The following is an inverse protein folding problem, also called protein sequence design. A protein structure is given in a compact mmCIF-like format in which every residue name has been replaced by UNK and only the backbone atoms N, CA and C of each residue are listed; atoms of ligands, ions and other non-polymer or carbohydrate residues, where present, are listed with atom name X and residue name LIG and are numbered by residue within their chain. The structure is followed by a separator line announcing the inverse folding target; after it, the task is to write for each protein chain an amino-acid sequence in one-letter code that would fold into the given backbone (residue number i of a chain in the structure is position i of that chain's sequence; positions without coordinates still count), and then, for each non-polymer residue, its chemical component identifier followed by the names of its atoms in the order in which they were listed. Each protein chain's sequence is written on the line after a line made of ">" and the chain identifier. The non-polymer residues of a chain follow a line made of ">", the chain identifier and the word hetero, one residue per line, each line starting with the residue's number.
data_IF_167610129066
#
_entry.id   IF_167610129066
#
_cell.length_a   1.000
_cell.length_b   1.000
_cell.length_c   1.000
_cell.angle_alpha   90.00
_cell.angle_beta   90.00
_cell.angle_gamma   90.00
#
_symmetry.space_group_name_H-M   'P 1'
#
loop_
_entity.id
_entity.type
_entity.pdbx_description
1 polymer ?
#
# COMPACT_ATOMS: atom_id res chain seq x y z
N UNK A 1 -20.28 -3.68 16.85
CA UNK A 1 -19.85 -5.07 15.79
C UNK A 1 -20.59 -4.27 15.02
N UNK A 2 -20.11 -4.26 13.63
CA UNK A 2 -20.71 -3.75 12.60
C UNK A 2 -20.82 -4.68 11.37
N UNK A 3 -22.10 -4.54 10.52
CA UNK A 3 -22.33 -5.45 9.08
C UNK A 3 -22.41 -6.64 9.62
N UNK A 4 -22.32 -8.13 10.63
CA UNK A 4 -21.94 -9.11 10.73
C UNK A 4 -23.80 -9.73 11.34
N UNK A 5 -24.39 -10.07 11.26
CA UNK A 5 -25.84 -10.48 11.33
C UNK A 5 -25.95 -11.06 12.59
N UNK A 6 -25.08 -12.12 12.81
CA UNK A 6 -24.81 -12.92 14.28
C UNK A 6 -24.40 -12.63 15.05
N UNK A 7 -23.81 -11.44 15.26
CA UNK A 7 -22.81 -10.74 15.98
C UNK A 7 -24.07 -10.69 17.53
N UNK A 8 -25.12 -10.38 17.15
CA UNK A 8 -25.92 -10.44 18.12
C UNK A 8 -25.94 -11.75 19.56
N UNK A 9 -26.12 -12.88 18.60
CA UNK A 9 -26.64 -13.86 18.89
C UNK A 9 -25.32 -14.47 19.96
N UNK A 10 -24.02 -14.62 18.97
CA UNK A 10 -23.05 -14.71 19.48
C UNK A 10 -22.28 -14.03 20.58
N UNK A 11 -22.75 -12.53 20.86
CA UNK A 11 -22.43 -12.09 22.23
C UNK A 11 -23.20 -12.40 23.10
N UNK A 12 -24.27 -12.45 22.86
CA UNK A 12 -25.29 -12.51 24.34
C UNK A 12 -26.30 -13.95 24.63
N UNK A 13 -26.13 -14.95 23.64
CA UNK A 13 -26.46 -16.25 24.32
C UNK A 13 -25.81 -17.04 25.29
N UNK A 14 -24.19 -17.13 25.05
CA UNK A 14 -23.05 -17.50 25.65
C UNK A 14 -23.06 -17.12 27.21
N UNK A 15 -23.29 -18.04 28.63
CA UNK A 15 -22.90 -17.38 29.14
C UNK A 15 -21.47 -16.96 29.75
N UNK A 16 -20.61 -17.13 29.30
CA UNK A 16 -19.25 -16.36 29.02
C UNK A 16 -18.60 -16.07 27.60
N UNK A 17 -18.55 -14.59 27.80
CA UNK A 17 -18.29 -14.08 26.27
C UNK A 17 -16.99 -13.36 26.15
N UNK A 18 -16.09 -13.44 25.92
CA UNK A 18 -14.62 -13.14 26.00
C UNK A 18 -14.74 -12.64 24.42
N UNK A 19 -14.17 -10.95 24.51
CA UNK A 19 -13.86 -10.17 23.66
C UNK A 19 -12.63 -10.01 23.23
N UNK A 20 -12.14 -10.40 22.24
CA UNK A 20 -10.65 -10.27 21.59
C UNK A 20 -10.22 -8.55 20.82
N UNK A 21 -9.42 -8.05 21.07
CA UNK A 21 -9.45 -6.87 20.45
C UNK A 21 -8.35 -6.33 19.78
N UNK A 22 -7.43 -6.00 19.07
CA UNK A 22 -6.06 -5.08 19.00
C UNK A 22 -6.31 -3.85 18.96
N UNK A 23 -5.18 -3.24 19.82
CA UNK A 23 -4.83 -2.06 20.98
C UNK A 23 -5.38 -0.93 19.76
N UNK A 24 -5.22 -1.05 18.43
CA UNK A 24 -5.32 -0.13 17.13
C UNK A 24 -6.66 -0.31 16.77
N UNK A 25 -7.60 -0.95 17.79
CA UNK A 25 -9.42 -0.64 17.15
C UNK A 25 -10.52 0.52 18.28
N UNK A 26 -9.12 0.53 19.29
CA UNK A 26 -9.55 1.70 20.51
C UNK A 26 -10.06 3.48 19.14
N UNK A 27 -11.09 3.66 19.60
CA UNK A 27 -11.56 4.70 19.65
C UNK A 27 -11.43 5.82 20.77
N UNK A 28 -11.07 7.06 20.48
CA UNK A 28 -11.22 8.05 21.46
C UNK A 28 -12.23 8.35 22.00
N UNK A 29 -13.39 8.58 21.40
CA UNK A 29 -14.98 9.28 21.61
C UNK A 29 -15.95 8.74 20.89
N UNK A 30 -17.07 9.09 21.37
CA UNK A 30 -18.01 8.37 20.37
C UNK A 30 -18.24 9.16 19.16
N UNK A 31 -17.53 10.25 18.90
CA UNK A 31 -17.64 11.15 17.23
C UNK A 31 -16.81 10.32 16.81
N UNK A 32 -15.64 10.14 16.99
CA UNK A 32 -14.64 8.85 16.26
C UNK A 32 -15.72 7.84 15.90
N UNK A 33 -15.88 7.25 16.80
CA UNK A 33 -16.83 6.12 16.63
C UNK A 33 -17.70 6.22 15.49
N UNK A 34 -18.62 7.16 15.53
CA UNK A 34 -19.36 7.79 14.41
C UNK A 34 -19.13 7.96 12.75
N UNK A 35 -17.55 8.33 12.82
CA UNK A 35 -17.44 8.64 11.91
C UNK A 35 -17.12 7.47 11.51
N UNK A 36 -15.67 6.68 11.98
CA UNK A 36 -15.36 5.21 11.85
C UNK A 36 -16.66 4.15 11.39
N UNK A 37 -17.41 4.13 11.52
CA UNK A 37 -19.18 3.60 11.04
C UNK A 37 -19.37 3.78 9.58
N UNK A 38 -19.47 5.02 10.09
CA UNK A 38 -19.92 6.24 8.38
C UNK A 38 -18.87 5.61 7.60
N UNK A 39 -17.45 5.94 7.53
CA UNK A 39 -16.76 5.16 6.30
C UNK A 39 -16.68 3.73 6.40
N UNK A 40 -16.39 2.85 7.13
CA UNK A 40 -16.40 1.22 6.97
C UNK A 40 -17.48 0.91 6.23
N UNK A 41 -18.55 0.70 6.69
CA UNK A 41 -19.74 0.53 5.30
C UNK A 41 -19.50 1.16 3.85
N UNK A 42 -19.51 2.47 3.70
CA UNK A 42 -19.26 2.86 2.40
C UNK A 42 -17.90 2.77 1.34
N UNK A 43 -17.00 2.24 2.16
CA UNK A 43 -15.63 1.99 2.08
C UNK A 43 -15.22 -0.10 1.32
N UNK A 44 -16.19 -0.88 2.37
CA UNK A 44 -16.15 -1.92 2.28
C UNK A 44 -16.89 -2.14 1.39
N UNK A 45 -18.13 -2.05 0.95
CA UNK A 45 -19.31 -2.63 0.50
C UNK A 45 -20.46 -1.31 -0.44
N UNK A 46 -20.01 -0.40 0.00
CA UNK A 46 -20.66 1.04 -1.02
C UNK A 46 -22.05 1.20 -0.09
N UNK A 47 -22.34 0.44 0.76
CA UNK A 47 -23.37 1.01 1.41
C UNK A 47 -23.46 2.32 2.16
N UNK A 48 -24.67 3.13 2.35
CA UNK A 48 -24.91 4.39 2.74
C UNK A 48 -24.48 4.19 4.72
N UNK A 49 -25.30 3.00 4.61
CA UNK A 49 -25.31 2.40 6.33
C UNK A 49 -25.16 1.30 6.21
N UNK A 50 -24.11 0.97 7.69
CA UNK A 50 -24.10 -0.29 8.06
C UNK A 50 -25.84 -1.03 8.38
N UNK A 51 -25.86 -2.18 8.11
CA UNK A 51 -27.26 -2.71 8.31
C UNK A 51 -27.22 -3.03 9.56
N UNK A 52 -26.41 -4.25 10.12
CA UNK A 52 -26.24 -4.30 11.71
C UNK A 52 -25.46 -3.83 12.47
N UNK A 53 -25.51 -3.00 13.15
CA UNK A 53 -24.77 -2.73 14.24
C UNK A 53 -24.99 -2.65 15.63
N UNK A 54 -23.89 -3.88 16.52
CA UNK A 54 -24.37 -3.57 17.79
C UNK A 54 -23.14 -2.93 19.03
N UNK A 55 -24.07 -1.85 19.55
CA UNK A 55 -23.23 -1.73 20.64
C UNK A 55 -23.82 -2.14 21.64
N UNK A 56 -22.20 -2.89 22.27
CA UNK A 56 -22.33 -3.56 23.73
C UNK A 56 -21.78 -3.18 24.74
N UNK A 57 -22.64 -2.44 25.34
CA UNK A 57 -22.15 -1.86 26.67
C UNK A 57 -22.13 -2.56 27.91
N UNK A 58 -22.91 -3.26 28.53
CA UNK A 58 -22.68 -4.61 29.87
C UNK A 58 -23.02 -5.71 29.39
N UNK A 59 -22.75 -6.79 30.13
CA UNK A 59 -23.23 -8.18 29.94
C UNK A 59 -24.83 -8.11 30.82
N UNK A 60 -25.15 -9.46 30.15
CA UNK A 60 -26.59 -9.51 30.33
C UNK A 60 -26.86 -9.95 31.88
N UNK A 61 -27.80 -10.11 32.25
CA UNK A 61 -28.31 -11.49 33.40
C UNK A 61 -27.59 -11.85 33.25
N UNK A 62 -26.36 -12.68 34.45
CA UNK A 62 -26.45 -14.03 34.38
C UNK A 62 -25.24 -14.04 33.60
N UNK A 63 -24.53 -13.63 32.61
CA UNK A 63 -23.33 -13.41 31.42
C UNK A 63 -22.30 -12.93 31.99
N UNK A 64 -20.98 -13.27 31.96
CA UNK A 64 -19.53 -13.26 32.17
C UNK A 64 -19.43 -12.28 30.98
N UNK A 65 -18.75 -11.44 30.82
CA UNK A 65 -17.98 -10.48 29.56
C UNK A 65 -16.62 -10.14 30.11
N UNK A 66 -15.82 -10.59 28.96
CA UNK A 66 -14.16 -10.68 29.37
C UNK A 66 -13.87 -9.63 28.16
N UNK A 67 -12.75 -8.24 28.24
CA UNK A 67 -12.21 -7.71 27.21
C UNK A 67 -10.90 -8.08 27.02
N UNK A 68 -10.37 -8.49 26.18
CA UNK A 68 -8.94 -8.60 26.04
C UNK A 68 -8.00 -7.90 25.14
N UNK A 69 -7.41 -6.51 25.27
CA UNK A 69 -6.87 -5.69 24.49
C UNK A 69 -5.78 -6.34 24.32
N UNK A 70 -5.18 -6.76 22.90
CA UNK A 70 -3.95 -7.24 22.43
C UNK A 70 -2.79 -6.27 21.85
N UNK A 71 -1.90 -6.19 22.50
CA UNK A 71 -0.10 -5.46 22.05
C UNK A 71 -0.07 -6.16 20.50
N UNK A 72 0.15 -7.82 21.07
CA UNK A 72 0.95 -8.08 20.19
C UNK A 72 2.14 -7.48 19.12
N UNK A 73 2.73 -7.26 19.30
CA UNK A 73 4.00 -5.89 18.66
C UNK A 73 3.33 -4.25 18.18
N UNK A 74 1.97 -4.54 18.35
CA UNK A 74 1.52 -2.78 17.66
C UNK A 74 1.89 -1.84 18.31
N UNK A 75 2.56 -1.70 19.64
CA UNK A 75 3.58 -0.60 20.54
C UNK A 75 4.77 -0.46 19.90
N UNK A 76 5.16 -1.78 19.13
CA UNK A 76 6.28 -1.61 18.70
C UNK A 76 6.72 -1.16 17.03
N UNK A 77 5.49 -1.46 16.19
CA UNK A 77 5.08 -1.30 14.81
C UNK A 77 4.74 0.39 14.94
N UNK A 78 4.09 1.09 16.14
CA UNK A 78 3.41 2.46 16.55
C UNK A 78 5.04 3.45 16.56
N UNK A 79 6.12 3.10 16.94
CA UNK A 79 7.84 3.60 17.18
C UNK A 79 8.29 3.34 15.79
N UNK A 80 7.74 2.96 14.95
CA UNK A 80 8.64 1.95 13.48
C UNK A 80 8.26 3.16 12.90
N UNK A 81 8.83 3.55 11.55
CA UNK A 81 8.47 4.02 10.03
C UNK A 81 7.56 3.50 9.38
N UNK A 82 6.52 2.34 9.69
CA UNK A 82 5.60 1.67 9.54
C UNK A 82 4.33 2.02 10.19
N UNK A 83 4.02 2.94 11.26
CA UNK A 83 3.11 3.52 12.29
C UNK A 83 1.76 3.54 11.41
N UNK A 84 2.52 4.36 10.64
CA UNK A 84 0.73 4.84 9.93
C UNK A 84 -0.18 3.67 9.25
N UNK A 85 0.78 2.38 9.45
CA UNK A 85 -0.30 1.05 8.94
C UNK A 85 -1.54 0.35 9.96
N UNK A 86 -1.05 1.16 11.09
CA UNK A 86 -1.88 1.28 11.89
C UNK A 86 -3.44 1.77 12.03
N UNK A 87 -3.46 3.14 10.90
CA UNK A 87 -4.44 3.33 10.95
C UNK A 87 -5.48 3.04 10.38
N UNK A 88 -5.54 1.85 9.58
CA UNK A 88 -5.83 0.99 8.68
C UNK A 88 -7.45 0.67 9.36
N UNK A 89 -8.38 0.74 9.08
CA UNK A 89 -9.86 0.42 9.22
C UNK A 89 -10.43 -0.89 8.95
N UNK A 90 -9.22 -1.53 8.22
CA UNK A 90 -9.85 -3.37 7.49
C UNK A 90 -11.38 -2.93 6.79
N UNK A 91 -11.20 -2.10 5.86
CA UNK A 91 -12.76 -1.83 5.18
C UNK A 91 -12.00 -2.70 3.45
N UNK A 92 -11.03 -3.41 3.38
CA UNK A 92 -10.38 -3.71 2.22
C UNK A 92 -10.97 -3.09 0.87
N UNK A 93 -10.74 -1.77 0.65
CA UNK A 93 -10.82 -1.44 -0.44
C UNK A 93 -9.52 -1.00 -1.39
N UNK A 94 -8.57 -0.99 -0.77
CA UNK A 94 -6.91 -1.45 -0.96
C UNK A 94 -6.70 -2.45 -1.61
N UNK A 95 -7.35 -3.66 -0.87
CA UNK A 95 -8.03 -4.96 -1.80
C UNK A 95 -8.50 -5.09 -3.19
N UNK A 96 -9.68 -4.30 -2.81
CA UNK A 96 -10.32 -4.81 -4.07
C UNK A 96 -9.72 -3.60 -5.59
N UNK A 97 -9.04 -2.73 -5.45
CA UNK A 97 -8.17 -1.84 -6.29
C UNK A 97 -7.45 -2.45 -6.53
N UNK A 98 -6.09 -3.35 -5.94
CA UNK A 98 -5.02 -3.85 -5.92
C UNK A 98 -4.87 -5.16 -7.27
N UNK A 99 -4.21 -5.15 -8.63
CA UNK A 99 -4.23 -5.56 -9.70
C UNK A 99 -3.05 -6.69 -9.33
N UNK A 100 -2.21 -6.79 -8.22
CA UNK A 100 -1.88 -7.94 -7.60
C UNK A 100 -2.02 -8.68 -6.75
N UNK A 101 -3.28 -8.64 -6.22
CA UNK A 101 -3.87 -8.90 -5.17
C UNK A 101 -5.06 -10.11 -6.41
N UNK A 102 -5.66 -9.35 -7.57
CA UNK A 102 -6.95 -9.60 -8.24
C UNK A 102 -6.00 -11.14 -9.09
N UNK A 103 -4.50 -11.31 -9.28
CA UNK A 103 -3.94 -12.10 -9.74
C UNK A 103 -4.04 -13.15 -9.00
N UNK A 104 -3.04 -13.15 -7.54
CA UNK A 104 -2.64 -14.14 -7.02
C UNK A 104 -3.55 -14.72 -5.99
N UNK A 105 -4.85 -13.57 -5.91
CA UNK A 105 -5.41 -13.87 -4.88
C UNK A 105 -5.13 -14.03 -3.34
N UNK A 106 -5.83 -14.00 -2.23
CA UNK A 106 -5.77 -13.79 -0.29
C UNK A 106 -4.96 -14.83 -0.01
N UNK A 107 -5.07 -16.59 -0.28
CA UNK A 107 -3.95 -17.48 0.07
C UNK A 107 -2.64 -17.53 -0.87
N UNK A 108 -2.30 -16.75 -2.02
CA UNK A 108 -1.04 -15.93 -2.32
C UNK A 108 -0.18 -15.31 -1.36
N UNK A 109 -0.70 -14.81 -0.70
CA UNK A 109 -0.14 -13.81 0.57
C UNK A 109 0.70 -14.62 1.55
N UNK A 110 -0.59 -15.90 1.78
CA UNK A 110 0.40 -16.80 3.07
C UNK A 110 0.42 -15.76 4.36
N UNK A 111 -0.18 -15.30 4.84
CA UNK A 111 -0.96 -14.18 5.35
C UNK A 111 -2.23 -14.03 6.02
N UNK A 112 -2.48 -13.74 7.18
CA UNK A 112 -4.02 -13.56 7.67
C UNK A 112 -4.33 -12.06 6.83
N UNK A 113 -3.36 -11.09 6.90
CA UNK A 113 -3.52 -10.01 6.29
C UNK A 113 -3.13 -10.24 4.85
N UNK A 114 -4.11 -10.04 3.57
CA UNK A 114 -3.78 -9.73 2.31
C UNK A 114 -4.14 -8.58 1.94
N UNK A 115 -3.25 -8.28 0.70
CA UNK A 115 -3.43 -7.18 -0.44
C UNK A 115 -2.64 -6.25 -0.24
N UNK A 116 -2.38 -5.21 -0.20
CA UNK A 116 -1.41 -3.65 0.00
C UNK A 116 -1.08 -3.53 1.17
N UNK A 117 -2.00 -3.58 2.35
CA UNK A 117 -1.68 -3.52 3.68
C UNK A 117 -1.34 -4.51 4.28
N UNK A 118 -1.80 -5.95 3.84
CA UNK A 118 -1.23 -7.00 4.53
C UNK A 118 -0.04 -6.95 4.24
N UNK A 119 0.68 -6.83 2.81
CA UNK A 119 1.97 -6.62 2.56
C UNK A 119 2.94 -5.81 3.91
N UNK A 120 2.03 -5.22 4.19
CA UNK A 120 3.27 -3.94 5.43
C UNK A 120 2.88 -4.64 6.13
N UNK A 121 1.78 -4.47 6.89
CA UNK A 121 1.57 -5.32 8.38
C UNK A 121 1.89 -6.54 8.73
N UNK A 122 1.52 -7.63 7.71
CA UNK A 122 2.75 -8.78 7.63
C UNK A 122 4.26 -8.34 8.34
N UNK A 123 4.92 -7.84 7.24
CA UNK A 123 6.25 -7.38 7.20
C UNK A 123 6.50 -6.80 8.94
N UNK A 124 5.91 -5.64 9.31
CA UNK A 124 6.01 -5.21 10.70
C UNK A 124 6.00 -6.34 11.87
N UNK A 125 4.58 -6.81 11.84
CA UNK A 125 4.62 -8.26 12.75
C UNK A 125 5.24 -9.49 12.64
N UNK A 126 5.82 -9.55 11.83
CA UNK A 126 6.00 -11.09 11.47
C UNK A 126 7.05 -11.41 11.09
N UNK A 127 7.72 -9.81 10.37
CA UNK A 127 9.37 -9.77 10.01
C UNK A 127 9.62 -10.35 8.57
N UNK A 128 10.96 -10.37 8.36
CA UNK A 128 11.71 -10.53 7.17
C UNK A 128 10.87 -11.65 6.30
N UNK A 129 10.41 -12.24 6.68
CA UNK A 129 10.25 -13.42 5.57
C UNK A 129 8.81 -12.87 5.26
N UNK A 130 8.12 -12.12 4.99
CA UNK A 130 6.88 -11.42 4.68
C UNK A 130 7.30 -9.93 3.85
N UNK A 131 8.65 -9.79 3.54
CA UNK A 131 9.30 -8.41 2.99
C UNK A 131 9.24 -9.02 1.54
N UNK A 132 8.68 -10.16 0.66
CA UNK A 132 8.69 -10.75 -0.54
C UNK A 132 7.19 -10.13 -1.05
N UNK A 133 6.16 -10.23 -0.25
CA UNK A 133 4.81 -9.66 -0.20
C UNK A 133 4.95 -8.09 -0.64
N UNK A 134 6.11 -6.88 -0.07
CA UNK A 134 6.21 -6.12 -0.26
C UNK A 134 6.34 -5.95 -1.77
N UNK A 135 7.71 -6.74 -2.42
CA UNK A 135 8.65 -6.67 -3.51
C UNK A 135 8.07 -7.17 -4.62
N UNK A 136 6.31 -8.21 -3.84
CA UNK A 136 5.17 -8.53 -5.81
C UNK A 136 4.35 -7.42 -5.87
N UNK A 137 4.61 -5.89 -5.09
CA UNK A 137 3.87 -5.19 -5.44
C UNK A 137 3.93 -4.07 -6.67
N UNK A 138 3.69 -3.59 -7.40
CA UNK A 138 3.54 -2.36 -8.72
C UNK A 138 3.90 -1.32 -8.37
N UNK A 139 3.75 -1.14 -6.83
CA UNK A 139 3.66 0.21 -6.65
C UNK A 139 2.73 1.38 -7.75
N UNK A 140 1.80 0.76 -8.03
CA UNK A 140 0.64 1.76 -9.17
C UNK A 140 -0.41 2.84 -8.66
N UNK A 141 -0.19 2.64 -7.03
CA UNK A 141 -0.35 3.93 -6.85
C UNK A 141 -2.00 3.71 -6.35
N UNK A 142 -2.96 2.82 -6.57
CA UNK A 142 -4.35 2.47 -7.11
C UNK A 142 -4.81 1.68 -5.51
N UNK A 143 -3.96 1.40 -4.36
CA UNK A 143 -3.99 0.97 -3.26
C UNK A 143 -4.63 2.60 -1.98
N UNK A 144 -3.36 3.49 -2.54
CA UNK A 144 -3.70 5.24 -2.25
C UNK A 144 -4.80 5.53 -1.99
N UNK A 145 -5.60 6.03 -3.30
CA UNK A 145 -6.12 6.44 -3.99
C UNK A 145 -7.55 5.71 -3.18
N UNK A 146 -7.61 4.21 -3.39
CA UNK A 146 -8.89 3.93 -2.89
C UNK A 146 -9.00 3.51 -1.28
N UNK A 147 -7.78 4.16 -0.61
CA UNK A 147 -7.79 4.09 0.66
C UNK A 147 -9.11 5.43 1.76
N UNK A 148 -9.81 4.70 2.31
CA UNK A 148 -10.61 6.23 2.80
C UNK A 148 -9.93 6.97 4.20
N UNK A 149 -8.92 6.14 4.57
CA UNK A 149 -7.72 7.36 5.98
C UNK A 149 -6.71 7.97 4.92
N UNK A 150 -6.57 7.45 3.88
CA UNK A 150 -5.50 8.03 3.02
C UNK A 150 -4.14 7.71 3.58
N UNK A 151 -4.02 6.39 3.86
CA UNK A 151 -2.53 6.30 3.88
C UNK A 151 -1.88 5.71 3.07
N UNK A 152 -0.61 5.92 2.94
CA UNK A 152 0.30 6.05 1.87
C UNK A 152 0.85 4.84 1.58
N UNK A 153 0.17 3.80 1.03
CA UNK A 153 0.45 2.27 1.11
C UNK A 153 1.58 2.33 0.37
N UNK A 154 2.07 3.09 -1.34
CA UNK A 154 3.50 3.09 -1.95
C UNK A 154 4.07 3.28 -1.07
N UNK A 155 4.41 4.57 -0.12
CA UNK A 155 5.33 4.75 0.48
C UNK A 155 5.68 3.70 1.51
N UNK A 156 4.96 3.19 2.09
CA UNK A 156 5.30 1.92 3.28
C UNK A 156 5.58 1.16 2.84
N UNK A 157 5.10 0.18 1.44
CA UNK A 157 5.63 -1.27 0.81
C UNK A 157 7.27 -0.54 0.17
N UNK A 158 7.98 0.69 -0.09
CA UNK A 158 9.05 1.16 -0.55
C UNK A 158 9.91 1.24 1.26
N UNK A 159 9.58 1.58 2.10
CA UNK A 159 9.88 1.42 3.49
C UNK A 159 10.23 -0.13 3.76
N UNK A 160 8.90 -1.01 3.83
CA UNK A 160 9.13 -2.34 3.95
C UNK A 160 10.32 -2.90 2.93
N UNK A 161 10.69 -3.08 1.65
CA UNK A 161 11.51 -2.76 0.74
C UNK A 161 13.24 -2.54 1.00
N UNK A 162 12.76 -1.34 1.48
CA UNK A 162 14.61 -0.72 2.06
C UNK A 162 14.40 -1.45 3.62
N UNK A 163 13.76 -2.25 4.02
CA UNK A 163 14.11 -3.34 5.55
C UNK A 163 13.73 -2.53 6.80
N UNK A 164 12.28 -1.50 6.85
CA UNK A 164 12.08 -1.09 7.82
C UNK A 164 11.14 -1.83 8.88
N UNK A 165 11.23 -3.08 8.56
CA UNK A 165 10.86 -4.66 9.94
C UNK A 165 11.38 -3.76 10.81
N UNK A 166 10.43 -3.21 11.77
CA UNK A 166 10.69 -3.73 13.52
C UNK A 166 10.82 -5.05 13.96
N UNK A 167 11.21 -6.24 14.02
CA UNK A 167 11.04 -7.45 14.24
C UNK A 167 12.42 -8.32 14.36
N UNK A 168 13.34 -7.84 14.76
CA UNK A 168 14.80 -8.24 14.72
C UNK A 168 15.24 -9.37 15.17
N UNK A 169 14.14 -10.43 16.21
CA UNK A 169 13.91 -11.23 17.26
C UNK A 169 13.59 -12.39 16.55
N UNK A 170 12.65 -12.35 15.53
CA UNK A 170 12.00 -13.70 14.58
C UNK A 170 12.84 -13.43 13.18
N UNK A 171 13.53 -12.66 12.90
CA UNK A 171 14.20 -12.49 11.86
C UNK A 171 15.42 -13.74 12.27
N UNK A 172 16.02 -14.01 12.96
CA UNK A 172 16.83 -15.12 13.57
C UNK A 172 16.37 -16.45 13.89
N UNK A 173 14.74 -16.75 13.69
CA UNK A 173 14.42 -18.08 13.52
C UNK A 173 14.14 -18.84 12.23
N UNK A 174 13.98 -17.77 11.15
CA UNK A 174 14.22 -18.44 10.01
C UNK A 174 15.27 -17.73 9.54
N UNK A 175 16.40 -18.63 9.18
CA UNK A 175 17.39 -18.73 8.85
C UNK A 175 17.75 -17.11 7.63
N UNK A 176 18.41 -16.17 7.78
CA UNK A 176 19.01 -15.10 6.72
C UNK A 176 18.61 -14.73 6.21
N UNK A 177 17.03 -14.67 5.37
CA UNK A 177 16.61 -13.68 4.72
C UNK A 177 17.00 -12.70 4.62
N UNK A 178 18.41 -12.36 3.36
CA UNK A 178 18.43 -11.14 2.86
C UNK A 178 18.05 -10.42 2.23
N UNK A 179 17.23 -9.54 3.38
CA UNK A 179 15.92 -8.29 2.82
C UNK A 179 16.40 -7.09 2.50
N UNK A 180 17.95 -7.42 2.00
CA UNK A 180 18.49 -5.71 1.61
C UNK A 180 19.68 -6.22 0.60
N UNK A 181 19.83 -5.38 -0.34
CA UNK A 181 20.90 -5.25 -1.47
C UNK A 181 21.94 -5.71 -0.83
N UNK A 182 22.87 -6.64 -1.90
CA UNK A 182 24.13 -7.21 -1.37
C UNK A 182 25.03 -5.72 -0.98
N UNK A 183 26.08 -6.04 -0.43
CA UNK A 183 26.73 -5.12 -0.08
C UNK A 183 27.87 -4.33 -1.19
N UNK A 184 27.81 -5.24 -2.20
CA UNK A 184 28.33 -5.13 -3.65
C UNK A 184 26.85 -4.35 -4.74
N UNK A 185 25.96 -4.78 -4.07
CA UNK A 185 24.78 -4.28 -4.93
C UNK A 185 24.38 -2.81 -4.15
N UNK A 186 24.65 -2.09 -3.30
CA UNK A 186 24.48 -1.43 -2.68
C UNK A 186 25.25 -0.16 -3.13
N UNK A 187 26.89 -0.57 -3.30
CA UNK A 187 27.85 0.09 -3.76
C UNK A 187 27.67 0.81 -5.47
N UNK A 188 26.84 -0.22 -6.22
CA UNK A 188 26.44 -0.22 -7.59
C UNK A 188 25.37 0.76 -7.40
N UNK A 189 24.16 1.03 -6.78
CA UNK A 189 23.30 1.85 -6.72
C UNK A 189 23.64 3.30 -6.13
N UNK A 190 24.96 3.41 -5.13
CA UNK A 190 25.71 4.26 -4.82
C UNK A 190 26.40 5.13 -6.17
N UNK A 191 26.60 4.15 -7.02
CA UNK A 191 27.49 5.05 -8.10
C UNK A 191 26.76 4.92 -9.07
N UNK A 192 25.54 4.42 -9.20
CA UNK A 192 24.59 4.66 -10.65
C UNK A 192 24.06 5.88 -9.68
N UNK A 193 23.46 6.29 -8.46
CA UNK A 193 23.05 7.47 -8.12
C UNK A 193 23.96 8.71 -8.13
N UNK A 194 25.34 8.74 -8.08
CA UNK A 194 26.15 9.87 -8.57
C UNK A 194 26.10 9.83 -9.70
N UNK A 195 26.07 8.87 -10.36
CA UNK A 195 26.14 9.42 -12.15
C UNK A 195 24.48 9.63 -12.76
N UNK A 196 23.93 9.42 -12.25
CA UNK A 196 22.56 10.24 -12.19
C UNK A 196 22.24 11.41 -11.87
N UNK A 197 22.91 11.79 -10.91
CA UNK A 197 22.40 13.34 -10.40
C UNK A 197 23.13 14.56 -11.44
N UNK A 198 24.50 13.70 -12.36
CA UNK A 198 24.37 14.99 -13.44
C UNK A 198 24.19 14.57 -14.74
N UNK A 199 23.58 15.37 -15.46
CA UNK A 199 23.07 15.08 -16.83
C UNK A 199 24.14 14.61 -17.97
N UNK A 200 25.70 14.91 -17.55
CA UNK A 200 26.71 14.94 -18.56
C UNK A 200 27.45 13.63 -18.05
N UNK A 201 27.55 13.20 -17.01
CA UNK A 201 27.87 11.97 -16.34
C UNK A 201 26.88 10.83 -16.75
N UNK A 202 25.88 11.10 -16.83
CA UNK A 202 24.54 9.77 -17.27
C UNK A 202 24.38 9.97 -18.59
N UNK A 203 25.00 10.91 -19.51
CA UNK A 203 24.85 10.86 -21.16
C UNK A 203 26.31 10.15 -21.15
N UNK A 204 27.77 10.46 -20.77
CA UNK A 204 28.40 9.77 -20.94
C UNK A 204 28.45 8.43 -20.57
N UNK A 205 27.53 7.70 -19.78
CA UNK A 205 27.59 6.70 -19.00
C UNK A 205 26.68 5.59 -19.96
N UNK A 206 25.43 6.23 -20.14
CA UNK A 206 24.81 6.40 -22.15
C UNK A 206 25.52 5.90 -22.89
N UNK A 207 26.16 6.54 -23.33
CA UNK A 207 27.34 6.26 -24.80
C UNK A 207 28.46 4.91 -23.90
N UNK A 208 28.75 4.93 -22.97
CA UNK A 208 29.94 3.81 -22.84
C UNK A 208 29.11 2.40 -22.88
N UNK A 209 27.92 2.32 -21.86
CA UNK A 209 26.76 1.36 -21.98
C UNK A 209 26.49 1.06 -23.50
N UNK A 210 26.00 1.99 -24.58
CA UNK A 210 25.63 1.58 -26.00
C UNK A 210 27.11 0.66 -26.20
N UNK A 211 28.39 1.47 -26.17
CA UNK A 211 29.04 1.10 -26.87
C UNK A 211 29.30 -0.77 -26.13
N UNK A 212 29.26 -1.04 -24.94
CA UNK A 212 29.44 -2.00 -24.29
C UNK A 212 28.12 -2.98 -25.01
N UNK A 213 27.24 -2.82 -25.08
CA UNK A 213 26.30 -3.54 -25.57
C UNK A 213 26.47 -3.88 -27.22
N UNK A 214 27.21 -3.02 -27.84
CA UNK A 214 27.48 -3.31 -29.31
C UNK A 214 28.55 -4.13 -29.45
N UNK A 215 29.52 -4.16 -28.82
CA UNK A 215 30.85 -5.36 -28.58
C UNK A 215 30.39 -6.16 -28.24
N UNK A 216 30.01 -6.54 -27.15
CA UNK A 216 29.31 -8.15 -26.89
C UNK A 216 27.85 -8.84 -27.69
N UNK A 217 27.45 -7.56 -28.20
CA UNK A 217 26.49 -8.14 -29.05
C UNK A 217 26.61 -7.60 -30.89
N UNK A 218 27.25 -7.81 -31.57
CA UNK A 218 27.65 -7.28 -32.94
C UNK A 218 26.53 -7.59 -33.99
N UNK A 219 25.91 -8.93 -33.87
CA UNK A 219 24.96 -9.21 -34.63
C UNK A 219 23.83 -9.35 -34.17
N UNK A 220 23.38 -8.87 -33.01
CA UNK A 220 22.01 -9.51 -32.57
C UNK A 220 21.59 -8.00 -31.79
N UNK A 221 20.38 -8.37 -31.73
CA UNK A 221 19.63 -7.00 -31.35
C UNK A 221 19.79 -7.09 -29.61
N UNK A 222 20.08 -8.17 -28.99
CA UNK A 222 19.58 -8.62 -28.11
C UNK A 222 20.74 -9.19 -27.42
N UNK A 223 21.63 -9.19 -26.12
CA UNK A 223 22.55 -9.42 -25.21
C UNK A 223 21.95 -10.43 -24.26
N UNK A 224 22.67 -11.46 -24.92
CA UNK A 224 22.71 -12.77 -24.05
C UNK A 224 23.17 -12.79 -22.47
N UNK A 225 22.25 -12.87 -21.31
CA UNK A 225 23.06 -12.71 -19.73
C UNK A 225 23.37 -14.06 -19.52
N UNK A 226 24.41 -14.03 -19.03
CA UNK A 226 24.91 -15.78 -18.28
C UNK A 226 23.29 -15.98 -17.05
N UNK A 227 22.99 -17.43 -17.05
CA UNK A 227 22.43 -17.75 -16.25
C UNK A 227 21.98 -17.31 -14.38
N UNK A 228 23.51 -17.11 -14.20
CA UNK A 228 23.74 -16.36 -12.62
C UNK A 228 23.24 -15.27 -12.35
N UNK A 229 22.80 -14.62 -13.54
CA UNK A 229 22.12 -12.95 -13.40
C UNK A 229 21.35 -12.88 -12.62
N UNK A 230 20.41 -14.39 -12.71
CA UNK A 230 18.67 -14.52 -12.66
C UNK A 230 18.15 -14.08 -14.08
N UNK A 231 18.53 -13.26 -14.66
CA UNK A 231 17.62 -12.86 -15.73
C UNK A 231 17.97 -13.71 -16.74
N UNK A 232 19.19 -14.30 -17.32
CA UNK A 232 19.61 -15.09 -18.40
C UNK A 232 18.84 -16.52 -18.34
N UNK A 233 18.03 -16.72 -17.72
CA UNK A 233 16.87 -17.89 -17.75
C UNK A 233 15.73 -17.22 -18.55
N UNK A 234 15.26 -16.16 -18.90
CA UNK A 234 13.89 -15.95 -19.12
C UNK A 234 13.80 -14.67 -19.73
N UNK A 235 14.74 -14.00 -19.97
CA UNK A 235 14.86 -12.46 -20.54
C UNK A 235 16.39 -12.29 -21.04
N UNK A 236 16.23 -11.72 -21.94
CA UNK A 236 17.42 -11.16 -22.95
C UNK A 236 17.43 -9.44 -23.25
N UNK A 237 18.44 -8.99 -22.86
CA UNK A 237 18.80 -7.89 -22.44
C UNK A 237 18.77 -6.98 -23.66
N UNK A 238 16.97 -5.89 -24.23
CA UNK A 238 17.77 -5.47 -25.49
C UNK A 238 19.27 -4.46 -25.61
N UNK A 239 19.58 -4.24 -26.53
CA UNK A 239 20.87 -3.70 -26.58
C UNK A 239 20.81 -1.99 -26.81
N UNK A 240 21.44 -1.36 -26.13
CA UNK A 240 21.48 -0.02 -25.82
C UNK A 240 21.40 0.70 -27.26
N UNK A 241 20.29 1.59 -27.07
CA UNK A 241 20.50 2.50 -28.37
C UNK A 241 21.41 3.52 -28.00
N UNK A 242 22.39 3.37 -29.09
CA UNK A 242 23.49 4.47 -29.35
C UNK A 242 23.05 5.86 -29.28
N UNK A 243 21.63 6.34 -29.85
CA UNK A 243 21.15 7.71 -29.43
C UNK A 243 20.27 8.10 -28.65
N UNK A 244 20.11 8.69 -27.40
CA UNK A 244 19.29 8.90 -26.03
C UNK A 244 18.05 9.13 -26.91
N UNK A 245 17.16 9.20 -25.86
CA UNK A 245 15.86 9.89 -26.40
C UNK A 245 16.23 10.92 -25.98
N UNK A 246 16.41 12.24 -25.23
CA UNK A 246 16.98 13.28 -25.29
C UNK A 246 17.14 13.73 -26.65
N UNK A 247 18.48 12.99 -27.25
CA UNK A 247 18.86 13.45 -28.68
C UNK A 247 18.24 13.15 -29.49
N UNK A 248 17.28 12.57 -29.75
CA UNK A 248 16.13 12.43 -31.09
C UNK A 248 14.73 13.14 -30.42
N UNK A 249 14.86 13.42 -29.37
CA UNK A 249 13.56 14.65 -28.95
C UNK A 249 14.02 15.62 -29.21
N UNK A 250 15.19 15.89 -29.13
CA UNK A 250 15.24 17.58 -29.42
C UNK A 250 15.38 17.64 -31.08
N UNK A 251 15.80 16.52 -31.82
CA UNK A 251 15.81 16.37 -33.30
C UNK A 251 14.38 16.63 -33.78
N UNK A 252 13.53 15.84 -32.93
CA UNK A 252 11.89 15.91 -33.32
C UNK A 252 11.02 17.56 -32.98
N UNK A 253 12.27 18.06 -31.83
CA UNK A 253 11.28 19.31 -31.40
C UNK A 253 12.31 20.44 -32.18
N UNK A 254 13.23 20.18 -32.70
CA UNK A 254 13.89 21.28 -33.41
C UNK A 254 13.45 21.29 -35.06
N UNK A 255 12.73 20.32 -35.59
CA UNK A 255 12.13 19.64 -36.74
C UNK A 255 10.62 20.20 -36.97
N UNK A 256 10.32 20.43 -35.83
CA UNK A 256 8.68 20.96 -35.76
C UNK A 256 7.80 20.35 -36.12
N UNK A 257 7.83 19.08 -35.64
CA UNK A 257 6.82 18.39 -36.01
C UNK A 257 6.40 17.70 -34.53
N UNK A 258 6.45 18.47 -33.50
CA UNK A 258 5.63 18.11 -31.90
C UNK A 258 5.35 19.90 -31.99
N UNK A 259 3.77 20.34 -32.31
CA UNK A 259 3.53 21.43 -32.09
C UNK A 259 4.05 21.99 -30.65
N UNK A 260 4.28 22.87 -30.12
CA UNK A 260 4.74 23.09 -28.82
C UNK A 260 3.08 23.05 -27.88
N UNK A 261 3.28 22.05 -27.25
CA UNK A 261 1.49 21.47 -27.15
C UNK A 261 2.09 22.86 -25.34
N UNK A 262 2.12 23.40 -25.50
CA UNK A 262 1.91 24.54 -23.78
C UNK A 262 0.18 25.22 -24.34
N UNK A 263 -0.46 24.47 -24.73
CA UNK A 263 -1.91 24.42 -24.88
C UNK A 263 -2.73 23.20 -24.72
N UNK A 264 -2.27 22.28 -24.66
CA UNK A 264 -2.75 20.60 -23.90
C UNK A 264 -3.19 20.61 -22.54
N UNK A 265 -2.54 21.37 -22.02
CA UNK A 265 -2.88 21.51 -20.24
C UNK A 265 -3.77 22.32 -19.79
N UNK A 266 -4.32 23.63 -21.16
CA UNK A 266 -5.42 24.18 -21.08
C UNK A 266 -7.05 23.81 -21.25
N UNK A 267 -7.60 22.61 -21.92
CA UNK A 267 -8.50 22.53 -22.52
C UNK A 267 -9.44 21.74 -22.11
N UNK A 268 -8.88 20.37 -21.40
CA UNK A 268 -9.54 19.08 -20.86
C UNK A 268 -9.23 18.52 -19.68
N UNK A 269 -8.39 19.77 -18.41
CA UNK A 269 -8.80 19.45 -17.20
C UNK A 269 -9.96 19.39 -17.18
N UNK A 270 -11.69 19.06 -16.81
CA UNK A 270 -12.82 19.52 -16.16
C UNK A 270 -11.62 20.12 -14.55
N UNK A 271 -11.71 21.32 -14.31
CA UNK A 271 -11.40 22.05 -13.26
C UNK A 271 -11.87 21.50 -12.32
N UNK A 272 -11.06 21.05 -11.24
CA UNK A 272 -10.84 20.20 -10.39
C UNK A 272 -11.62 20.59 -8.77
N UNK A 273 -11.52 21.98 -9.02
CA UNK A 273 -12.30 22.82 -8.20
C UNK A 273 -13.66 22.65 -8.39
N UNK A 274 -14.16 22.69 -9.63
CA UNK A 274 -15.54 22.61 -9.73
C UNK A 274 -16.68 20.94 -9.21
N UNK A 275 -15.56 20.36 -9.43
CA UNK A 275 -15.88 18.94 -8.28
C UNK A 275 -15.76 18.45 -7.52
N UNK A 276 -14.85 19.27 -6.31
CA UNK A 276 -15.17 19.81 -5.15
C UNK A 276 -16.04 20.73 -4.81
N UNK A 277 -17.25 20.35 -4.66
CA UNK A 277 -18.71 20.63 -3.99
C UNK A 277 -17.46 20.82 -2.81
N UNK A 278 -17.47 21.91 -1.60
CA UNK A 278 -16.74 21.62 -0.43
C UNK A 278 -17.91 20.74 0.19
N UNK A 279 -16.82 19.31 0.95
CA UNK A 279 -17.51 18.89 1.69
C UNK A 279 -17.82 19.83 3.21
N UNK A 280 -18.15 20.71 3.15
CA UNK A 280 -18.41 21.70 4.17
C UNK A 280 -19.88 21.49 4.55
N UNK A 281 -20.34 20.34 4.80
CA UNK A 281 -20.77 19.73 6.11
C UNK A 281 -20.25 19.99 7.25
N UNK A 282 -20.44 20.63 7.94
CA UNK A 282 -19.87 21.16 9.32
C UNK A 282 -19.82 19.86 9.93
N UNK A 283 -18.70 19.19 10.43
CA UNK A 283 -18.74 17.77 11.00
C UNK A 283 -20.29 17.66 12.40
N UNK A 284 -20.52 18.76 12.94
CA UNK A 284 -21.61 18.69 13.93
C UNK A 284 -22.79 18.53 13.13
N UNK A 285 -22.80 18.83 11.47
CA UNK A 285 -24.12 18.26 10.97
C UNK A 285 -24.12 16.99 10.82
N UNK A 286 -22.80 16.51 10.26
CA UNK A 286 -22.98 15.25 9.45
C UNK A 286 -23.02 14.31 10.73
N UNK A 287 -22.77 14.60 12.10
CA UNK A 287 -23.01 13.80 12.97
C UNK A 287 -24.50 13.77 13.74
N UNK A 288 -24.99 15.71 13.62
CA UNK A 288 -26.74 15.65 13.66
C UNK A 288 -27.91 14.67 13.02
N UNK A 289 -27.20 14.54 11.58
CA UNK A 289 -27.81 13.77 10.64
C UNK A 289 -27.95 12.14 11.08
N UNK A 290 -26.47 11.66 11.50
CA UNK A 290 -26.31 10.57 12.20
C UNK A 290 -27.21 9.70 12.96
N UNK A 291 -27.28 10.77 14.09
CA UNK A 291 -28.01 10.65 15.29
C UNK A 291 -29.44 10.61 15.26
N UNK A 292 -29.84 11.81 14.38
CA UNK A 292 -31.29 11.67 13.84
C UNK A 292 -31.74 10.46 13.09
N UNK A 293 -30.82 9.91 12.32
CA UNK A 293 -31.27 8.65 11.66
C UNK A 293 -31.51 7.30 12.64
N UNK A 294 -30.41 7.51 13.55
CA UNK A 294 -30.23 6.42 14.85
C UNK A 294 -31.62 6.18 15.82
N UNK A 295 -31.98 8.06 15.90
CA UNK A 295 -32.98 7.54 16.72
C UNK A 295 -34.58 7.39 16.02
N UNK A 296 -34.78 7.23 14.39
CA UNK A 296 -35.36 6.68 13.60
C UNK A 296 -35.70 5.06 13.88
N UNK A 297 -35.08 4.58 14.11
CA UNK A 297 -35.13 3.20 14.34
C UNK A 297 -35.17 2.23 15.62
N UNK A 298 -36.04 3.53 16.87
CA UNK A 298 -36.50 2.52 18.05
C UNK A 298 -38.03 2.93 17.56
#
# INVERSE_FOLDING_TARGET
>A
VSDEGNARMVTTLPPVHIALMGMERLVRDLDDLALMLSLLARSATTQKLSVYTQLIHAPFSGQQRHLVILDNGRTRLRHSPLKESLYCIRCGACVNACPVFREIGGHGYHSIYPGPIGSVISAGFFGSDFVPLAQASSLCGACKEACPVDIDLPKLLIRVRAGASPSPERARIAGEGRTGLSTAGKRFMQLYSLIARSPRLFSLAQTIAALGTHLLSPFSRYVHLPAFTGWGHSKDLPRFAGKTFRERFRKLEAESIIPQTGRYAEKHVPDVESVREPISADRNTLISQFMQELTKVN
#
